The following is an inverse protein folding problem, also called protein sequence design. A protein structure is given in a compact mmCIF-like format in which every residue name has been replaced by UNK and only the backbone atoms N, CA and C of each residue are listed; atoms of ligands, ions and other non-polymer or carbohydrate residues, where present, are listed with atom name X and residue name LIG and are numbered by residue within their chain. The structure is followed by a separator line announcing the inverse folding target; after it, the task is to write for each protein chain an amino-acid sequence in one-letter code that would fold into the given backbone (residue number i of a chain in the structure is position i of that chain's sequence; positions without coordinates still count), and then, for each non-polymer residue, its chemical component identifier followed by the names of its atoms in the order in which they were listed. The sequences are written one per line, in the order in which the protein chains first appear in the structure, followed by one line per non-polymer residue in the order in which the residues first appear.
data_IF_983238377064
#
_entry.id   IF_983238377064
#
_cell.length_a   1.000
_cell.length_b   1.000
_cell.length_c   1.000
_cell.angle_alpha   90.00
_cell.angle_beta   90.00
_cell.angle_gamma   90.00
#
_symmetry.space_group_name_H-M   'P 1'
#
loop_
_entity.id
_entity.type
_entity.pdbx_description
1 polymer ?
#
# COMPACT_ATOMS: atom_id res chain seq x y z
N UNK A 1 -3.46 14.65 -2.34
CA UNK A 1 -2.30 14.49 -3.62
C UNK A 1 -0.46 13.77 -3.25
N UNK A 2 -0.35 14.32 -2.15
CA UNK A 2 0.94 13.66 -1.95
C UNK A 2 1.04 11.74 -1.83
N UNK A 3 -0.18 11.89 -1.40
CA UNK A 3 0.27 10.09 -0.62
C UNK A 3 0.17 8.90 -1.65
N UNK A 4 -1.01 9.47 -3.01
CA UNK A 4 -1.13 8.77 -4.37
C UNK A 4 -0.26 8.82 -5.17
N UNK A 5 0.33 10.08 -5.19
CA UNK A 5 1.73 10.46 -5.70
C UNK A 5 3.04 9.72 -5.65
N UNK A 6 2.94 9.46 -4.09
CA UNK A 6 4.18 8.73 -3.82
C UNK A 6 4.24 7.40 -3.73
N UNK A 7 2.77 6.41 -3.82
CA UNK A 7 2.78 5.01 -4.12
C UNK A 7 3.06 4.80 -6.01
N UNK A 8 2.18 5.67 -6.73
CA UNK A 8 2.85 5.77 -7.69
C UNK A 8 4.04 5.74 -8.28
N UNK A 9 4.51 6.78 -7.50
CA UNK A 9 6.49 6.70 -7.87
C UNK A 9 7.25 5.44 -7.55
N UNK A 10 6.47 4.99 -6.45
CA UNK A 10 7.12 3.79 -5.82
C UNK A 10 6.80 2.87 -7.02
N UNK A 11 6.11 2.83 -7.40
CA UNK A 11 5.65 1.71 -8.27
C UNK A 11 6.69 1.53 -9.57
N UNK A 12 6.66 2.84 -10.10
CA UNK A 12 7.26 3.23 -11.23
C UNK A 12 9.02 2.82 -11.12
N UNK A 13 9.49 2.79 -9.97
CA UNK A 13 11.03 2.55 -9.14
C UNK A 13 10.57 1.12 -9.07
N UNK A 14 9.66 0.62 -8.08
CA UNK A 14 10.16 -0.90 -8.07
C UNK A 14 9.83 -1.52 -9.29
N UNK A 15 9.38 -1.05 -10.39
CA UNK A 15 8.98 -1.78 -11.78
C UNK A 15 10.57 -1.64 -12.61
N UNK A 16 11.40 -0.79 -11.78
CA UNK A 16 12.74 -0.82 -12.70
C UNK A 16 13.95 -1.83 -11.66
N UNK A 17 13.65 -2.37 -11.18
CA UNK A 17 14.54 -3.10 -9.99
C UNK A 17 14.25 -4.18 -9.92
N UNK A 18 14.86 -5.52 -9.75
CA UNK A 18 14.73 -6.60 -9.88
C UNK A 18 14.21 -7.24 -8.35
N UNK A 19 13.71 -8.47 -8.11
CA UNK A 19 12.55 -8.93 -7.03
C UNK A 19 13.94 -9.04 -5.96
N UNK A 20 13.87 -8.45 -4.49
CA UNK A 20 14.57 -8.09 -3.53
C UNK A 20 14.00 -6.81 -2.48
N UNK A 21 14.98 -7.14 -1.73
CA UNK A 21 14.97 -5.94 -0.22
C UNK A 21 14.04 -4.63 -0.29
N UNK A 22 14.61 -3.90 -1.66
CA UNK A 22 14.56 -2.52 -1.86
C UNK A 22 13.26 -2.45 -2.62
N UNK A 23 12.79 -3.55 -3.70
CA UNK A 23 11.32 -3.42 -4.47
C UNK A 23 10.55 -3.49 -3.21
N UNK A 24 10.90 -4.53 -2.23
CA UNK A 24 10.01 -4.97 -1.22
C UNK A 24 9.52 -4.03 -0.61
N UNK A 25 10.90 -3.33 0.15
CA UNK A 25 10.55 -2.01 0.28
C UNK A 25 9.20 -0.56 -0.03
N UNK A 26 9.59 -0.32 -1.43
CA UNK A 26 8.63 0.20 -2.01
C UNK A 26 7.35 -0.34 -2.45
N UNK A 27 7.21 -1.83 -2.53
CA UNK A 27 5.56 -2.13 -2.20
C UNK A 27 5.15 -1.93 -1.11
N UNK A 28 6.01 -1.99 0.30
CA UNK A 28 5.18 -1.96 0.98
C UNK A 28 4.65 -0.23 1.38
N UNK A 29 2.93 -0.61 1.93
CA UNK A 29 2.47 0.36 2.46
C UNK A 29 1.97 0.00 3.98
N UNK A 30 2.43 1.10 5.08
CA UNK A 30 2.13 1.08 6.55
C UNK A 30 0.91 2.20 6.62
N UNK A 31 -0.13 1.66 6.83
CA UNK A 31 -1.44 2.89 7.45
C UNK A 31 -1.01 2.40 8.99
N UNK A 32 -1.41 3.90 9.71
CA UNK A 32 -0.82 3.88 11.50
C UNK A 32 -2.59 4.44 12.03
N UNK A 33 -2.78 3.72 12.45
CA UNK A 33 -4.12 4.39 13.41
C UNK A 33 -5.28 3.44 12.35
N UNK A 34 -6.18 2.84 13.08
CA UNK A 34 -7.24 2.19 12.49
C UNK A 34 -8.94 2.25 12.72
N UNK A 35 -9.09 3.67 13.11
CA UNK A 35 -10.18 4.24 13.24
C UNK A 35 -10.70 4.85 11.76
N UNK A 36 -11.74 5.16 11.63
CA UNK A 36 -12.30 5.55 10.41
C UNK A 36 -11.65 5.68 9.44
N UNK A 37 -10.94 7.11 9.33
CA UNK A 37 -9.74 7.69 8.45
C UNK A 37 -8.91 6.66 7.65
N UNK A 38 -8.18 6.02 8.59
CA UNK A 38 -7.25 4.78 8.82
C UNK A 38 -7.86 4.03 7.93
N UNK A 39 -8.72 3.32 7.80
CA UNK A 39 -9.34 2.17 7.68
C UNK A 39 -9.66 2.67 6.04
N UNK A 40 -10.52 3.70 6.11
CA UNK A 40 -10.78 4.48 4.43
C UNK A 40 -9.62 4.65 3.62
N UNK A 41 -8.41 4.90 4.26
CA UNK A 41 -7.06 5.61 3.14
C UNK A 41 -6.53 4.02 3.08
N UNK A 42 -6.57 3.24 3.98
CA UNK A 42 -6.38 1.83 3.50
C UNK A 42 -6.72 1.28 2.79
N UNK A 43 -8.13 0.97 2.35
CA UNK A 43 -9.34 0.31 1.70
C UNK A 43 -8.61 1.25 0.22
N UNK A 44 -8.57 2.22 0.40
CA UNK A 44 -8.30 3.48 -1.21
C UNK A 44 -6.81 2.92 -1.68
N UNK A 45 -5.90 3.01 -0.79
CA UNK A 45 -4.73 2.77 -1.22
C UNK A 45 -4.57 1.15 -1.69
N UNK A 46 -5.21 0.31 -0.89
CA UNK A 46 -4.91 -1.02 -1.53
C UNK A 46 -5.68 -1.21 -2.80
N UNK A 47 -6.87 -0.57 -3.22
CA UNK A 47 -7.73 -0.46 -4.38
C UNK A 47 -6.64 -0.04 -5.98
N UNK A 48 -6.08 1.16 -5.07
CA UNK A 48 -5.15 1.96 -6.13
C UNK A 48 -3.89 0.86 -6.74
N UNK A 49 -3.47 0.28 -5.46
CA UNK A 49 -2.46 -0.45 -5.58
C UNK A 49 -2.68 -1.89 -6.78
N UNK A 50 -3.70 -2.78 -6.10
CA UNK A 50 -4.54 -3.42 -7.07
C UNK A 50 -4.57 -3.00 -8.60
N UNK A 51 -5.31 -1.94 -9.00
CA UNK A 51 -5.27 -1.61 -10.03
C UNK A 51 -4.18 -1.07 -11.34
N UNK A 52 -2.98 -0.31 -10.22
CA UNK A 52 -2.03 -0.56 -10.81
C UNK A 52 -0.97 -1.65 -10.63
N UNK A 53 -0.82 -2.93 -10.13
CA UNK A 53 -0.82 -4.33 -10.49
C UNK A 53 -0.85 -4.52 -12.28
N UNK A 54 -2.13 -4.22 -12.89
CA UNK A 54 -2.37 -4.31 -14.31
C UNK A 54 -1.43 -3.45 -15.25
N UNK A 55 -1.34 -2.81 -14.77
CA UNK A 55 -0.21 -1.60 -15.53
C UNK A 55 1.00 -1.95 -15.61
N UNK A 56 1.79 -2.67 -14.24
CA UNK A 56 3.32 -2.75 -14.24
C UNK A 56 3.43 -3.89 -14.34
N UNK A 57 3.75 -4.97 -15.43
CA UNK A 57 3.69 -6.58 -15.94
C UNK A 57 5.39 -7.46 -15.21
N UNK A 58 5.60 -6.55 -14.68
CA UNK A 58 7.11 -6.84 -13.90
C UNK A 58 6.44 -7.04 -12.29
N UNK A 59 5.62 -6.08 -11.67
CA UNK A 59 5.23 -6.13 -10.50
C UNK A 59 3.74 -7.40 -9.96
N UNK A 60 3.35 -7.80 -9.41
CA UNK A 60 2.68 -8.83 -9.16
C UNK A 60 1.78 -8.54 -8.10
N UNK A 61 0.64 -9.06 -7.57
CA UNK A 61 -0.20 -8.70 -6.77
C UNK A 61 0.53 -8.81 -5.33
N UNK A 62 1.33 -10.44 -5.19
CA UNK A 62 1.94 -10.98 -4.18
C UNK A 62 3.48 -10.18 -3.86
N UNK A 63 3.91 -9.47 -4.61
CA UNK A 63 5.14 -8.17 -4.32
C UNK A 63 4.16 -7.03 -3.71
N UNK A 64 2.95 -7.25 -3.46
CA UNK A 64 2.74 -5.57 -2.80
C UNK A 64 2.11 -6.25 -0.96
N UNK A 65 2.58 -5.66 0.24
CA UNK A 65 2.22 -5.64 1.23
C UNK A 65 1.31 -4.37 1.95
N UNK A 66 0.57 -4.34 2.71
CA UNK A 66 -0.13 -3.53 3.20
C UNK A 66 -0.10 -4.15 4.57
N UNK A 67 -0.17 -3.23 5.83
CA UNK A 67 0.14 -3.37 6.70
C UNK A 67 -0.69 -2.14 7.44
N UNK A 68 -1.77 -2.43 8.55
CA UNK A 68 -2.69 -1.39 9.12
C UNK A 68 -2.48 -1.82 10.86
N UNK A 69 -1.86 -1.05 11.75
CA UNK A 69 -1.30 -1.14 12.79
C UNK A 69 -2.06 0.45 13.64
N UNK A 70 -3.19 -0.92 14.76
CA UNK A 70 -3.73 0.01 15.64
C UNK A 70 -3.33 -0.45 17.14
N UNK A 71 -2.93 0.85 18.15
CA UNK A 71 -2.76 0.49 19.23
C UNK A 71 -3.98 -0.21 20.31
N UNK A 72 -5.05 -0.23 19.72
CA UNK A 72 -6.35 -0.49 20.35
C UNK A 72 -6.76 -1.94 19.92
N UNK A 73 -7.30 -2.78 20.89
CA UNK A 73 -7.79 -4.31 20.77
C UNK A 73 -8.60 -4.35 19.50
N UNK A 74 -9.13 -3.34 19.03
CA UNK A 74 -10.11 -3.40 17.96
C UNK A 74 -9.57 -2.44 17.14
N UNK A 75 -9.88 -2.85 15.28
CA UNK A 75 -10.45 -1.47 14.13
C UNK A 75 -11.69 -0.85 14.55
N UNK A 76 -11.91 0.03 13.59
CA UNK A 76 -13.02 0.92 13.88
C UNK A 76 -13.95 0.98 15.22
N UNK A 77 -13.13 1.66 16.12
CA UNK A 77 -14.01 1.17 17.82
C UNK A 77 -14.72 2.33 17.46
N UNK A 78 -15.54 3.19 16.22
CA UNK A 78 -16.75 4.07 16.63
C UNK A 78 -17.88 3.04 16.04
N UNK A 79 -17.52 2.25 15.41
CA UNK A 79 -18.75 1.47 14.96
C UNK A 79 -18.78 -0.16 15.92
#
# INVERSE_FOLDING_TARGET
VAIRDKVMSNFDKAASLPAGPERDRLLTVVVVGGGFAGIEVFAELRSLASALVGKYPQISFEDTHFHLIEAMGRIMPEV
#
